data_IF_006116345017
#
_entry.id   IF_006116345017
#
_cell.length_a   1.000
_cell.length_b   1.000
_cell.length_c   1.000
_cell.angle_alpha   90.00
_cell.angle_beta   90.00
_cell.angle_gamma   90.00
#
_symmetry.space_group_name_H-M   'P 1'
#
loop_
_entity.id
_entity.type
_entity.pdbx_description
1 polymer ?
#
# COMPACT_ATOMS: atom_id res chain seq x y z
N UNK A 1 -15.17 -4.37 6.07
CA UNK A 1 -14.57 -3.35 6.60
C UNK A 1 -13.29 -3.10 7.76
N UNK A 2 -12.92 -2.66 7.85
CA UNK A 2 -11.52 -2.86 8.78
C UNK A 2 -12.05 -3.49 10.58
N UNK A 3 -11.42 -4.88 9.65
CA UNK A 3 -12.16 -5.95 11.51
C UNK A 3 -11.29 -5.53 12.59
N UNK A 4 -10.00 -4.64 12.31
CA UNK A 4 -8.89 -4.83 13.63
C UNK A 4 -9.59 -3.85 14.27
N UNK A 5 -10.34 -2.49 13.40
CA UNK A 5 -11.03 -1.20 14.26
C UNK A 5 -12.04 -1.94 14.68
N UNK A 6 -12.99 -2.53 14.49
CA UNK A 6 -14.11 -3.01 14.93
C UNK A 6 -13.92 -3.99 16.35
N UNK A 7 -13.50 -5.09 16.43
CA UNK A 7 -12.72 -6.17 17.24
C UNK A 7 -12.29 -4.82 18.00
N UNK A 8 -11.39 -3.74 18.41
CA UNK A 8 -10.68 -2.77 19.64
C UNK A 8 -12.15 -2.37 20.13
N UNK A 9 -13.02 -1.43 19.10
CA UNK A 9 -14.14 -0.90 19.18
C UNK A 9 -15.26 -1.80 20.54
N UNK A 10 -14.88 -3.32 19.65
CA UNK A 10 -16.43 -4.38 20.37
C UNK A 10 -16.16 -4.81 21.97
N UNK A 11 -14.09 -5.03 22.37
CA UNK A 11 -13.60 -5.21 23.55
C UNK A 11 -13.94 -3.75 24.04
N UNK A 12 -13.54 -2.68 23.76
CA UNK A 12 -14.21 -1.32 24.78
C UNK A 12 -15.33 -1.38 25.07
N UNK A 13 -16.21 -1.39 24.27
CA UNK A 13 -17.71 -2.00 24.76
C UNK A 13 -18.12 -2.75 25.42
N UNK A 14 -17.15 -3.95 25.55
CA UNK A 14 -17.62 -5.24 26.39
C UNK A 14 -17.67 -4.52 28.03
N UNK A 15 -15.71 -3.86 27.78
CA UNK A 15 -15.96 -3.19 29.13
C UNK A 15 -16.86 -2.44 29.72
N UNK A 16 -17.15 -1.84 29.18
CA UNK A 16 -18.08 -0.56 29.83
C UNK A 16 -19.80 -1.15 29.73
N UNK A 17 -20.14 -2.46 29.11
CA UNK A 17 -21.63 -2.81 28.85
C UNK A 17 -22.18 -2.88 29.95
N UNK A 18 -23.70 -2.73 29.66
CA UNK A 18 -24.40 -3.27 30.43
C UNK A 18 -24.29 -4.33 30.92
N UNK A 19 -24.83 -4.99 32.18
CA UNK A 19 -25.06 -6.62 31.95
C UNK A 19 -25.97 -6.96 30.85
N UNK A 20 -26.87 -6.70 30.64
CA UNK A 20 -28.20 -7.20 29.66
C UNK A 20 -27.34 -7.34 28.68
N UNK A 21 -26.50 -6.60 28.42
CA UNK A 21 -26.14 -6.50 26.66
C UNK A 21 -24.30 -7.37 26.92
N UNK A 22 -24.02 -7.90 28.02
CA UNK A 22 -22.57 -8.62 28.29
C UNK A 22 -22.37 -9.92 27.70
N UNK A 23 -23.79 -10.78 27.56
CA UNK A 23 -23.45 -11.84 26.64
C UNK A 23 -23.15 -11.51 25.30
N UNK A 24 -24.47 -10.65 24.67
CA UNK A 24 -24.19 -10.23 22.98
C UNK A 24 -23.18 -9.60 22.85
N UNK A 25 -22.23 -8.80 23.66
CA UNK A 25 -20.81 -8.41 23.69
C UNK A 25 -19.73 -9.38 23.24
N UNK A 26 -19.85 -10.21 24.40
CA UNK A 26 -18.81 -10.87 24.19
C UNK A 26 -19.23 -12.14 22.90
N UNK A 27 -20.00 -12.18 22.27
CA UNK A 27 -20.75 -13.10 21.25
C UNK A 27 -20.09 -12.25 20.04
N UNK A 28 -20.06 -11.14 19.77
CA UNK A 28 -19.67 -9.67 18.91
C UNK A 28 -18.42 -10.48 18.68
N UNK A 29 -17.25 -10.14 19.97
CA UNK A 29 -16.05 -10.26 20.21
C UNK A 29 -15.24 -11.55 20.08
N UNK A 30 -16.11 -12.66 20.07
CA UNK A 30 -15.45 -13.59 19.41
C UNK A 30 -15.59 -13.83 18.32
N UNK A 31 -16.52 -13.46 17.28
CA UNK A 31 -17.04 -13.58 16.19
C UNK A 31 -16.01 -12.66 15.48
N UNK A 32 -15.63 -11.52 16.30
CA UNK A 32 -14.54 -10.63 15.43
C UNK A 32 -12.99 -11.02 15.78
N UNK A 33 -12.64 -11.73 16.56
CA UNK A 33 -11.53 -12.61 16.88
C UNK A 33 -12.07 -13.51 15.62
N UNK A 34 -12.78 -14.32 15.59
CA UNK A 34 -12.28 -15.27 14.34
C UNK A 34 -12.07 -15.19 12.74
N UNK A 35 -12.62 -13.97 12.80
CA UNK A 35 -12.53 -13.14 11.55
C UNK A 35 -11.02 -12.30 11.34
N UNK A 36 -9.86 -12.10 12.06
CA UNK A 36 -9.23 -11.34 12.13
C UNK A 36 -8.33 -11.99 11.11
N UNK A 37 -7.68 -11.10 10.01
CA UNK A 37 -6.36 -11.69 9.16
C UNK A 37 -5.38 -12.21 9.87
N UNK A 38 -4.64 -13.76 9.11
CA UNK A 38 -3.02 -13.82 9.99
C UNK A 38 -2.88 -12.18 9.80
N UNK A 39 -1.69 -11.86 10.52
CA UNK A 39 -0.39 -10.84 10.22
C UNK A 39 0.50 -11.33 9.56
N UNK A 40 0.76 -10.39 8.51
CA UNK A 40 2.15 -10.81 7.25
C UNK A 40 3.22 -10.43 7.99
N UNK A 41 4.20 -11.38 8.20
CA UNK A 41 6.02 -10.98 8.57
C UNK A 41 6.49 -10.25 7.85
N UNK A 42 7.56 -10.02 8.12
CA UNK A 42 8.78 -9.35 7.21
C UNK A 42 8.65 -9.71 6.15
N UNK A 43 8.99 -11.03 5.79
CA UNK A 43 9.24 -11.90 4.59
C UNK A 43 8.38 -11.75 3.25
N UNK A 44 6.92 -10.96 3.83
CA UNK A 44 5.72 -11.17 3.01
C UNK A 44 5.76 -9.58 2.83
N UNK A 45 5.92 -8.48 3.47
CA UNK A 45 6.00 -7.45 3.25
C UNK A 45 6.77 -6.79 2.35
N UNK A 46 6.61 -6.58 1.13
CA UNK A 46 7.59 -5.55 0.29
C UNK A 46 7.59 -4.27 0.90
N UNK A 47 8.59 -4.06 0.96
CA UNK A 47 9.05 -2.31 1.27
C UNK A 47 9.75 -1.89 -0.06
N UNK A 48 9.19 -0.44 -0.44
CA UNK A 48 10.25 0.35 -0.90
C UNK A 48 10.59 1.59 -0.44
N UNK A 49 11.69 1.95 -0.94
CA UNK A 49 12.93 3.36 -0.25
C UNK A 49 11.22 4.63 -0.62
N UNK A 50 10.78 5.28 0.28
CA UNK A 50 9.78 6.61 0.08
C UNK A 50 8.66 5.83 0.28
N UNK A 51 8.10 5.00 0.47
CA UNK A 51 6.47 4.39 0.79
C UNK A 51 5.76 5.04 2.11
N UNK A 52 5.11 5.26 1.72
CA UNK A 52 4.23 6.65 2.61
C UNK A 52 3.44 6.05 4.02
N UNK A 53 3.85 4.96 3.78
CA UNK A 53 3.18 4.24 5.13
C UNK A 53 4.10 3.80 5.93
N UNK A 54 5.63 4.13 5.99
CA UNK A 54 6.77 3.93 6.38
C UNK A 54 6.96 5.22 7.43
N UNK A 55 7.02 5.04 8.62
CA UNK A 55 7.38 6.18 9.19
C UNK A 55 8.80 7.17 8.98
N UNK A 56 8.73 8.79 8.92
CA UNK A 56 10.01 9.56 8.68
C UNK A 56 11.23 9.42 9.53
N UNK A 57 10.88 8.89 10.76
CA UNK A 57 12.02 8.28 11.90
C UNK A 57 12.81 7.36 11.17
N UNK A 58 12.08 6.84 10.96
CA UNK A 58 12.91 5.31 9.97
C UNK A 58 13.58 5.30 9.05
N UNK A 59 13.03 6.53 8.30
CA UNK A 59 14.19 6.82 6.85
C UNK A 59 15.02 8.04 7.31
N UNK A 60 14.79 8.30 8.47
CA UNK A 60 15.92 9.45 9.11
C UNK A 60 16.80 8.78 9.76
N UNK A 61 16.93 7.79 10.04
CA UNK A 61 17.28 6.39 10.91
C UNK A 61 18.38 5.74 9.93
N UNK A 62 17.67 5.55 9.02
CA UNK A 62 18.46 5.10 7.99
C UNK A 62 19.59 5.97 6.91
N UNK A 63 19.19 6.95 7.09
CA UNK A 63 19.77 8.47 6.35
C UNK A 63 20.86 8.41 7.28
N UNK A 64 20.81 8.60 8.57
CA UNK A 64 21.70 8.61 9.70
C UNK A 64 22.81 7.36 9.87
N UNK A 65 22.22 6.35 9.89
CA UNK A 65 23.43 5.23 9.75
C UNK A 65 24.11 4.70 8.48
N UNK A 66 23.30 5.09 7.14
CA UNK A 66 24.05 4.81 5.93
C UNK A 66 25.33 6.30 5.39
N UNK A 67 24.70 7.21 5.71
CA UNK A 67 25.64 8.18 5.40
C UNK A 67 26.91 8.85 7.06
N UNK A 68 25.99 8.37 8.48
CA UNK A 68 26.83 8.98 9.00
C UNK A 68 27.41 10.12 9.35
N UNK A 69 26.65 11.31 9.57
CA UNK A 69 27.00 12.69 9.39
C UNK A 69 26.93 12.53 11.14
N UNK A 70 28.59 13.89 10.98
CA UNK A 70 29.11 14.05 12.71
C UNK A 70 29.05 15.46 13.18
N UNK A 71 29.24 15.83 13.96
CA UNK A 71 28.80 17.26 14.38
C UNK A 71 27.96 17.76 14.05
N UNK A 72 27.45 19.25 14.45
CA UNK A 72 26.51 19.77 13.98
C UNK A 72 25.21 19.22 12.58
N UNK A 73 26.09 18.73 11.55
CA UNK A 73 25.36 17.68 10.24
C UNK A 73 24.54 17.09 11.11
N UNK A 74 24.53 16.26 12.09
CA UNK A 74 23.45 15.16 12.62
C UNK A 74 22.46 15.90 13.12
N UNK A 75 22.80 16.96 13.19
CA UNK A 75 21.42 17.47 14.52
C UNK A 75 20.28 18.33 13.09
N UNK A 76 21.38 19.48 11.57
CA UNK A 76 20.67 20.06 11.43
C UNK A 76 20.13 19.05 10.12
N UNK A 77 20.64 18.28 9.67
CA UNK A 77 20.45 17.37 8.55
C UNK A 77 18.89 16.20 9.08
N UNK A 78 17.95 16.74 8.26
CA UNK A 78 16.34 16.17 8.73
C UNK A 78 15.86 15.92 7.61
N UNK A 79 14.96 14.72 7.27
CA UNK A 79 13.84 14.16 6.47
C UNK A 79 12.50 15.04 6.80
N UNK A 80 12.07 15.65 5.90
CA UNK A 80 10.76 15.97 5.82
C UNK A 80 9.97 15.44 5.26
N UNK A 81 8.65 15.44 5.30
CA UNK A 81 7.51 15.42 4.42
C UNK A 81 6.57 16.32 4.26
N UNK A 82 6.12 16.80 3.31
CA UNK A 82 4.90 17.45 3.04
C UNK A 82 3.76 16.76 3.19
N UNK A 83 2.71 17.35 4.27
CA UNK A 83 0.82 16.61 4.70
C UNK A 83 0.60 17.04 3.32
N UNK A 84 0.95 18.12 2.27
CA UNK A 84 0.16 18.82 1.68
C UNK A 84 0.39 17.96 0.27
N UNK A 85 1.76 18.06 -0.27
CA UNK A 85 1.88 17.44 -1.60
C UNK A 85 2.65 15.91 -1.63
N UNK A 86 2.87 15.22 -0.19
CA UNK A 86 3.14 14.21 -0.24
C UNK A 86 4.92 14.48 -0.72
N UNK A 87 5.58 15.01 -1.11
CA UNK A 87 6.49 15.14 -1.40
C UNK A 87 7.85 14.92 -0.22
N UNK A 88 9.04 14.52 0.01
CA UNK A 88 9.67 14.14 0.94
C UNK A 88 10.88 15.12 0.19
N UNK A 89 11.60 16.53 1.38
CA UNK A 89 12.52 16.69 0.93
C UNK A 89 13.51 16.11 2.28
N UNK A 90 15.27 17.05 1.91
CA UNK A 90 15.88 16.84 2.62
C UNK A 90 16.71 18.05 2.88
N UNK A 91 16.67 18.55 4.84
CA UNK A 91 17.27 19.90 4.85
C UNK A 91 18.80 20.05 4.75
N UNK A 92 19.60 21.21 4.54
CA UNK A 92 20.28 21.66 4.85
C UNK A 92 21.74 20.53 3.78
N UNK A 93 21.11 19.94 3.13
CA UNK A 93 21.98 18.94 2.54
C UNK A 93 23.02 19.59 1.74
N UNK A 94 23.88 20.17 1.66
CA UNK A 94 25.08 21.06 1.79
C UNK A 94 26.16 21.26 2.70
N UNK A 95 25.32 20.99 3.91
CA UNK A 95 26.15 21.29 5.12
C UNK A 95 27.32 19.95 5.39
N UNK A 96 27.22 19.01 5.02
CA UNK A 96 28.11 17.90 5.14
C UNK A 96 28.91 17.35 4.14
N UNK A 97 29.11 18.57 3.44
CA UNK A 97 30.36 18.48 1.94
C UNK A 97 31.92 17.69 2.52
N UNK A 98 32.29 17.67 3.53
CA UNK A 98 33.62 16.95 4.17
C UNK A 98 33.06 15.90 4.07
N UNK A 99 32.00 15.28 4.23
CA UNK A 99 31.51 13.28 4.02
C UNK A 99 31.94 12.60 2.98
N UNK A 100 33.05 11.87 3.02
CA UNK A 100 33.26 10.99 2.06
C UNK A 100 32.05 9.82 1.86
N UNK A 101 31.18 9.35 3.06
CA UNK A 101 30.34 8.75 2.38
C UNK A 101 29.30 9.16 1.13
N UNK A 102 28.89 10.38 2.24
CA UNK A 102 27.74 11.35 1.31
C UNK A 102 28.28 11.66 0.11
N UNK A 103 29.62 11.68 -0.43
CA UNK A 103 30.33 12.50 -1.54
C UNK A 103 30.50 11.52 -2.38
N UNK A 104 31.24 10.42 -1.83
CA UNK A 104 31.98 9.38 -3.22
C UNK A 104 31.16 7.92 -3.14
N UNK A 105 31.04 7.48 -1.68
CA UNK A 105 30.58 6.07 -1.67
C UNK A 105 29.31 6.04 -2.02
N UNK A 106 28.20 6.73 -1.49
CA UNK A 106 26.76 6.96 -1.87
C UNK A 106 26.24 8.21 -2.94
N UNK A 107 27.72 9.07 -3.08
CA UNK A 107 27.07 10.41 -3.99
C UNK A 107 28.41 10.19 -5.19
N UNK A 108 28.22 11.18 -5.59
CA UNK A 108 28.98 11.60 -7.04
C UNK A 108 29.79 12.88 -6.43
N UNK A 109 30.69 13.23 -7.74
CA UNK A 109 31.44 14.97 -7.31
C UNK A 109 30.24 15.86 -7.78
N UNK A 110 29.32 15.49 -8.98
CA UNK A 110 28.10 16.31 -9.22
C UNK A 110 26.52 16.59 -8.23
N UNK A 111 26.93 15.24 -7.45
CA UNK A 111 25.54 15.20 -7.32
C UNK A 111 25.74 13.88 -5.47
N UNK A 112 25.50 14.97 -4.34
CA UNK A 112 25.41 14.39 -2.76
C UNK A 112 24.53 13.14 -2.68
N UNK A 113 24.95 12.39 -2.18
CA UNK A 113 23.84 11.00 -1.55
C UNK A 113 22.61 11.94 -0.78
N UNK A 114 22.55 12.82 0.09
CA UNK A 114 21.36 13.52 0.59
C UNK A 114 20.71 13.52 -0.66
N UNK A 115 21.12 14.55 -2.35
CA UNK A 115 20.05 14.70 -3.12
C UNK A 115 20.05 13.80 -3.77
N UNK A 116 20.47 12.39 -3.92
CA UNK A 116 20.59 10.88 -4.53
C UNK A 116 18.94 10.51 -3.35
N UNK A 117 19.44 10.26 -2.65
CA UNK A 117 18.46 10.28 -1.42
C UNK A 117 16.89 10.85 -1.69
N UNK A 118 17.10 12.02 -1.37
CA UNK A 118 15.67 12.86 -1.55
C UNK A 118 14.96 12.09 -3.03
N UNK A 119 15.86 12.22 -4.55
CA UNK A 119 15.07 11.89 -5.49
C UNK A 119 14.22 10.56 -5.22
N UNK A 120 15.16 9.55 -4.60
CA UNK A 120 14.75 8.61 -4.36
C UNK A 120 13.31 8.55 -3.74
N UNK A 121 13.53 8.82 -2.39
CA UNK A 121 12.40 9.23 -1.49
C UNK A 121 11.04 9.81 -2.01
N UNK A 122 11.08 10.75 -3.44
CA UNK A 122 10.23 10.78 -4.36
C UNK A 122 9.95 10.23 -5.03
N UNK A 123 10.22 8.77 -5.54
CA UNK A 123 10.75 7.67 -6.95
C UNK A 123 11.07 8.32 -8.01
N UNK A 124 11.77 9.35 -8.21
CA UNK A 124 12.46 10.24 -9.01
C UNK A 124 13.72 9.32 -9.86
N UNK A 125 13.94 9.19 -10.77
CA UNK A 125 15.07 8.90 -11.53
C UNK A 125 16.02 9.68 -11.24
N UNK A 126 17.22 9.75 -10.71
CA UNK A 126 18.18 10.70 -10.61
C UNK A 126 18.79 11.09 -12.16
N UNK A 127 18.92 12.89 -12.33
CA UNK A 127 19.74 13.02 -13.79
C UNK A 127 20.77 13.68 -13.39
N UNK A 128 21.66 14.30 -14.62
CA UNK A 128 22.53 15.10 -13.83
C UNK A 128 22.46 16.17 -15.31
N UNK A 129 22.53 17.22 -15.31
CA UNK A 129 22.67 18.14 -16.46
C UNK A 129 23.91 19.06 -16.21
N UNK A 130 25.01 18.92 -17.41
CA UNK A 130 25.42 20.00 -18.31
C UNK A 130 24.79 21.57 -18.31
N UNK A 131 25.37 22.41 -18.21
CA UNK A 131 24.55 23.76 -18.60
C UNK A 131 25.66 24.42 -19.62
N UNK A 132 25.15 24.82 -20.98
CA UNK A 132 25.99 25.10 -21.80
C UNK A 132 25.18 26.35 -22.64
N UNK A 133 25.89 27.36 -22.74
CA UNK A 133 25.61 28.96 -23.17
C UNK A 133 25.23 28.06 -24.28
N UNK A 134 24.31 28.75 -25.82
CA UNK A 134 24.07 28.89 -26.72
C UNK A 134 24.47 30.86 -27.21
N UNK A 135 24.46 30.67 -28.60
CA UNK A 135 24.80 31.57 -29.30
C UNK A 135 24.52 33.03 -28.67
N UNK A 136 23.08 33.18 -28.11
CA UNK A 136 22.65 34.21 -28.09
C UNK A 136 23.04 34.28 -26.20
N UNK A 137 23.80 33.61 -25.28
CA UNK A 137 23.92 33.93 -24.13
C UNK A 137 23.11 33.32 -22.83
N UNK A 138 22.10 32.28 -23.14
CA UNK A 138 21.29 31.94 -22.90
C UNK A 138 21.37 30.41 -22.59
N UNK A 139 21.26 30.11 -21.44
CA UNK A 139 22.09 28.53 -20.33
C UNK A 139 20.88 27.68 -21.18
N UNK A 140 21.35 26.60 -21.61
CA UNK A 140 20.42 25.66 -22.08
C UNK A 140 21.01 24.26 -20.71
N UNK A 141 20.15 23.28 -20.36
CA UNK A 141 20.24 22.31 -19.75
C UNK A 141 20.56 20.88 -20.29
N UNK A 142 21.73 20.26 -20.60
CA UNK A 142 22.24 19.39 -21.53
C UNK A 142 22.07 18.31 -20.40
N UNK A 143 21.21 17.20 -20.88
CA UNK A 143 22.00 16.01 -19.81
C UNK A 143 22.71 15.32 -20.10
N UNK A 144 23.93 14.87 -18.86
CA UNK A 144 25.33 14.48 -19.40
C UNK A 144 24.75 12.65 -18.54
N UNK A 145 24.82 12.26 -19.81
CA UNK A 145 24.55 10.81 -19.97
C UNK A 145 25.75 10.02 -18.98
N UNK A 146 26.66 9.93 -18.74
CA UNK A 146 27.77 9.58 -18.08
C UNK A 146 27.50 9.63 -16.51
N UNK A 147 27.61 11.20 -16.63
CA UNK A 147 27.29 11.18 -14.81
C UNK A 147 25.95 11.06 -14.31
N UNK A 148 25.02 10.64 -15.34
CA UNK A 148 24.08 10.36 -15.03
C UNK A 148 23.84 8.59 -14.37
N UNK A 149 24.33 8.10 -15.50
CA UNK A 149 24.42 6.29 -15.16
C UNK A 149 25.42 6.58 -13.65
N UNK A 150 26.43 7.01 -13.68
CA UNK A 150 27.25 6.64 -12.06
C UNK A 150 26.10 7.32 -11.26
N UNK A 151 25.44 8.44 -11.50
CA UNK A 151 24.45 8.72 -9.92
C UNK A 151 23.38 7.56 -10.34
N UNK A 152 22.81 7.06 -11.32
CA UNK A 152 21.71 6.04 -11.21
C UNK A 152 22.27 4.50 -10.70
N UNK A 153 24.05 4.38 -9.96
CA UNK A 153 24.49 3.37 -9.81
C UNK A 153 24.10 3.41 -8.40
N UNK A 154 24.65 5.07 -7.53
CA UNK A 154 24.37 5.15 -7.02
C UNK A 154 22.86 4.91 -5.98
N UNK A 155 22.23 5.37 -7.23
CA UNK A 155 20.65 5.49 -6.59
C UNK A 155 20.45 3.63 -6.33
N UNK A 156 20.57 3.14 -7.14
CA UNK A 156 20.12 1.62 -7.22
C UNK A 156 21.25 1.22 -5.55
N UNK A 157 22.05 1.24 -5.64
CA UNK A 157 23.20 0.70 -4.24
C UNK A 157 22.61 1.63 -2.64
N UNK A 158 22.03 2.54 -2.70
CA UNK A 158 21.19 3.43 -2.50
C UNK A 158 19.29 2.36 -1.76
N UNK A 159 19.39 2.21 -2.48
CA UNK A 159 17.85 1.40 -2.78
C UNK A 159 17.87 -0.21 -2.11
N UNK A 160 19.49 -0.57 -2.51
CA UNK A 160 19.70 -2.23 -2.05
C UNK A 160 19.44 -1.88 -0.49
N UNK A 161 20.59 -1.16 -0.15
CA UNK A 161 21.12 -0.72 1.08
C UNK A 161 19.95 -1.15 2.11
N UNK A 162 19.00 -0.15 1.52
CA UNK A 162 17.54 0.26 2.54
C UNK A 162 17.07 -1.27 2.74
N UNK A 163 17.17 -1.95 1.72
CA UNK A 163 16.19 -3.33 1.24
C UNK A 163 16.95 -4.31 2.41
N UNK A 164 18.27 -3.91 2.54
CA UNK A 164 18.82 -4.70 3.27
C UNK A 164 18.16 -4.37 4.65
N UNK A 165 18.77 -3.51 5.11
CA UNK A 165 18.71 -2.88 6.14
C UNK A 165 17.25 -2.69 7.26
N UNK A 166 16.11 -2.39 6.39
CA UNK A 166 14.88 -2.15 6.74
C UNK A 166 14.23 -3.37 8.01
N UNK A 167 14.22 -4.65 7.64
CA UNK A 167 14.10 -5.48 8.58
C UNK A 167 14.75 -6.01 9.75
N UNK A 168 16.40 -5.50 9.58
CA UNK A 168 17.29 -5.82 10.51
C UNK A 168 17.28 -5.75 11.97
N UNK A 169 16.82 -4.51 12.41
CA UNK A 169 16.27 -4.09 13.81
C UNK A 169 15.13 -4.80 14.05
N UNK A 170 14.81 -6.02 15.64
CA UNK A 170 13.91 -6.58 15.74
C UNK A 170 12.71 -5.55 16.11
N UNK A 171 13.30 -4.14 16.83
CA UNK A 171 12.37 -3.44 16.79
C UNK A 171 11.50 -2.64 16.30
N UNK A 172 12.20 -2.20 15.25
CA UNK A 172 11.54 -1.80 13.80
C UNK A 172 11.14 -2.34 12.95
N UNK A 173 11.39 -3.69 13.11
CA UNK A 173 10.91 -4.97 11.88
C UNK A 173 9.25 -4.65 12.53
N UNK A 174 9.08 -5.56 13.94
CA UNK A 174 7.81 -5.57 14.62
C UNK A 174 6.90 -4.54 15.03
N UNK A 175 7.62 -2.96 14.43
CA UNK A 175 6.71 -1.87 14.74
C UNK A 175 6.21 -1.13 13.07
N UNK A 176 7.22 -1.89 12.07
CA UNK A 176 6.61 -1.87 11.04
C UNK A 176 5.63 -2.85 10.15
N UNK A 177 6.07 -4.10 10.97
CA UNK A 177 4.84 -5.48 10.70
C UNK A 177 3.73 -4.81 11.30
N UNK A 178 3.61 -4.00 12.40
CA UNK A 178 2.25 -3.45 12.83
C UNK A 178 1.61 -2.31 12.55
N UNK A 179 2.27 -1.65 11.69
CA UNK A 179 1.86 -0.39 11.24
C UNK A 179 1.46 -1.34 9.72
N UNK A 180 1.83 -1.79 9.15
CA UNK A 180 1.49 -2.23 7.31
C UNK A 180 0.09 -2.68 7.80
N UNK A 181 0.27 -4.09 8.78
CA UNK A 181 -0.62 -4.75 9.27
C UNK A 181 -2.49 -4.16 9.28
N UNK A 182 -2.12 -3.10 10.07
CA UNK A 182 -2.76 -2.75 10.71
C UNK A 182 -3.89 -1.23 9.14
N UNK A 183 -2.76 -0.68 8.46
CA UNK A 183 -3.40 -0.18 7.32
C UNK A 183 -3.81 -1.10 6.05
N UNK A 184 -2.93 -1.98 5.72
CA UNK A 184 -3.28 -2.54 4.68
C UNK A 184 -3.78 -4.25 5.08
N UNK A 185 -3.52 -4.71 6.45
CA UNK A 185 -4.12 -6.36 6.41
C UNK A 185 -5.13 -6.24 7.31
N UNK A 186 -5.85 -5.04 7.28
CA UNK A 186 -7.11 -4.59 8.52
C UNK A 186 -8.37 -5.12 7.59
N UNK A 187 -8.58 -5.33 6.45
CA UNK A 187 -9.94 -5.55 5.70
C UNK A 187 -10.16 -7.10 5.56
N UNK A 188 -11.42 -7.60 5.53
CA UNK A 188 -11.64 -8.62 5.14
C UNK A 188 -12.73 -8.74 3.74
N UNK A 189 -12.57 -9.08 3.31
CA UNK A 189 -12.99 -9.31 1.56
C UNK A 189 -14.79 -9.86 2.43
N UNK A 190 -16.07 -9.33 2.08
CA UNK A 190 -16.81 -10.45 2.42
C UNK A 190 -16.92 -11.54 1.23
N UNK A 191 -17.19 -12.25 1.50
CA UNK A 191 -16.92 -13.72 0.98
C UNK A 191 -18.54 -14.09 1.11
N UNK A 192 -19.00 -13.97 -0.56
CA UNK A 192 -20.30 -14.99 -0.96
C UNK A 192 -20.57 -16.19 -1.53
N UNK A 193 -21.06 -17.17 -0.98
CA UNK A 193 -20.90 -18.54 -0.98
C UNK A 193 -22.36 -18.72 -2.21
N UNK A 194 -23.21 -18.12 -1.37
CA UNK A 194 -24.73 -18.44 -2.25
C UNK A 194 -25.41 -20.09 -2.31
N UNK A 195 -25.03 -20.29 -1.36
CA UNK A 195 -24.95 -22.33 -0.58
C UNK A 195 -26.87 -21.92 -0.22
N UNK A 196 -27.47 -20.75 -0.01
CA UNK A 196 -28.56 -21.13 0.54
C UNK A 196 -29.89 -20.48 -0.19
N UNK A 197 -29.19 -20.25 -1.51
CA UNK A 197 -30.03 -19.42 -2.92
C UNK A 197 -30.65 -20.99 -3.38
N UNK A 198 -32.10 -20.49 -3.22
CA UNK A 198 -32.92 -21.53 -4.68
C UNK A 198 -33.32 -20.89 -5.86
N UNK A 199 -32.99 -21.34 -6.57
CA UNK A 199 -33.35 -20.84 -7.99
C UNK A 199 -34.61 -21.46 -8.11
N UNK A 200 -35.94 -21.22 -7.48
CA UNK A 200 -36.98 -21.43 -8.33
C UNK A 200 -37.22 -20.83 -9.73
N UNK A 201 -38.00 -21.86 -10.30
CA UNK A 201 -38.37 -21.64 -11.87
C UNK A 201 -37.43 -21.60 -12.43
N UNK A 202 -36.39 -21.86 -12.65
CA UNK A 202 -35.18 -22.61 -12.76
C UNK A 202 -35.44 -23.60 -13.61
N UNK A 203 -34.80 -23.82 -15.31
CA UNK A 203 -34.88 -25.14 -15.77
C UNK A 203 -34.37 -26.06 -14.81
N UNK A 204 -34.66 -27.22 -14.33
CA UNK A 204 -34.08 -28.38 -13.67
C UNK A 204 -33.31 -28.94 -14.32
N UNK A 205 -33.16 -28.84 -15.57
CA UNK A 205 -32.04 -29.61 -16.44
C UNK A 205 -30.50 -28.53 -16.60
N UNK A 206 -30.67 -27.45 -15.98
CA UNK A 206 -30.04 -26.35 -16.05
C UNK A 206 -28.98 -26.33 -14.24
N UNK A 207 -27.94 -26.72 -14.18
CA UNK A 207 -27.23 -26.95 -12.95
C UNK A 207 -25.83 -25.65 -13.12
N UNK A 208 -26.53 -24.17 -12.29
CA UNK A 208 -24.91 -23.80 -12.10
C UNK A 208 -24.20 -24.00 -11.06
N UNK A 209 -22.72 -23.98 -11.44
CA UNK A 209 -21.63 -23.71 -11.02
C UNK A 209 -21.54 -23.29 -9.67
N UNK A 210 -20.45 -23.85 -8.69
CA UNK A 210 -20.50 -22.89 -7.54
C UNK A 210 -19.85 -21.42 -7.38
N UNK A 211 -19.56 -21.29 -8.38
CA UNK A 211 -18.46 -19.74 -8.94
C UNK A 211 -19.54 -19.01 -9.77
N UNK A 212 -20.55 -19.51 -10.05
CA UNK A 212 -22.11 -18.78 -10.30
C UNK A 212 -22.73 -18.61 -9.58
N UNK A 213 -22.79 -19.81 -9.08
CA UNK A 213 -24.28 -19.09 -7.42
C UNK A 213 -23.62 -18.30 -6.53
N UNK A 214 -21.91 -18.30 -6.33
CA UNK A 214 -21.26 -17.03 -5.21
C UNK A 214 -21.29 -15.65 -6.39
N UNK A 215 -20.93 -15.74 -7.71
CA UNK A 215 -21.76 -14.44 -8.35
C UNK A 215 -23.19 -13.66 -7.97
N UNK A 216 -23.66 -14.95 -8.40
CA UNK A 216 -25.67 -14.61 -8.22
C UNK A 216 -24.92 -13.91 -6.86
N UNK A 217 -24.89 -14.50 -5.64
CA UNK A 217 -25.08 -14.05 -4.43
C UNK A 217 -24.22 -12.75 -4.04
N UNK A 218 -23.73 -12.86 -4.83
CA UNK A 218 -22.29 -11.17 -4.91
C UNK A 218 -23.42 -9.90 -5.20
N UNK A 219 -24.04 -10.54 -6.32
CA UNK A 219 -25.36 -9.24 -6.93
C UNK A 219 -26.42 -8.93 -6.01
N UNK A 220 -26.95 -10.04 -5.24
CA UNK A 220 -27.95 -9.62 -4.57
C UNK A 220 -27.23 -9.04 -3.50
N UNK A 221 -26.40 -9.36 -2.90
CA UNK A 221 -26.28 -8.87 -1.38
C UNK A 221 -25.19 -8.03 -1.47
N UNK A 222 -23.89 -7.82 -2.57
CA UNK A 222 -23.25 -7.11 -2.23
C UNK A 222 -23.78 -5.38 -3.00
N UNK A 223 -24.44 -5.28 -4.07
CA UNK A 223 -25.01 -4.14 -4.68
C UNK A 223 -24.30 -4.01 -5.90
N UNK A 224 -23.21 -3.04 -6.39
CA UNK A 224 -22.90 -2.60 -7.82
C UNK A 224 -21.88 -3.54 -7.80
N UNK A 225 -21.88 -4.80 -8.47
CA UNK A 225 -20.98 -6.16 -8.77
C UNK A 225 -19.63 -6.00 -10.34
N UNK A 226 -19.13 -6.31 -10.15
CA UNK A 226 -17.89 -6.52 -11.56
C UNK A 226 -17.81 -7.54 -11.69
N UNK A 227 -18.47 -8.63 -12.56
CA UNK A 227 -18.15 -9.91 -12.44
C UNK A 227 -16.79 -9.84 -13.48
N UNK A 228 -15.97 -10.28 -13.42
CA UNK A 228 -14.27 -10.10 -13.79
C UNK A 228 -14.19 -11.42 -14.44
N UNK A 229 -14.95 -12.67 -14.56
CA UNK A 229 -14.70 -14.48 -14.71
C UNK A 229 -14.13 -14.30 -16.36
N UNK A 230 -13.17 -14.96 -16.68
CA UNK A 230 -12.56 -15.75 -17.88
C UNK A 230 -13.84 -15.83 -18.97
N UNK A 231 -13.18 -15.85 -20.08
CA UNK A 231 -13.97 -16.19 -21.24
C UNK A 231 -14.18 -17.47 -20.88
N UNK A 232 -15.47 -18.20 -21.37
CA UNK A 232 -16.39 -19.44 -20.73
C UNK A 232 -16.51 -19.65 -19.60
N UNK A 233 -16.46 -19.13 -18.96
CA UNK A 233 -17.02 -19.25 -17.06
C UNK A 233 -18.54 -19.05 -16.87
N UNK A 234 -19.37 -18.45 -18.35
CA UNK A 234 -20.78 -18.38 -18.21
C UNK A 234 -21.29 -17.01 -17.60
N UNK A 235 -20.75 -15.88 -17.75
CA UNK A 235 -21.40 -15.00 -16.88
C UNK A 235 -22.73 -14.80 -17.45
N UNK A 236 -22.88 -14.98 -18.86
CA UNK A 236 -24.32 -14.98 -19.24
C UNK A 236 -25.80 -15.41 -18.36
N UNK A 237 -25.60 -17.04 -18.20
CA UNK A 237 -25.89 -17.58 -16.94
C UNK A 237 -26.05 -16.15 -15.85
N UNK A 238 -25.18 -16.26 -14.95
CA UNK A 238 -24.79 -15.35 -13.89
C UNK A 238 -25.64 -13.74 -14.04
N UNK A 239 -25.55 -13.36 -14.79
CA UNK A 239 -26.69 -12.05 -15.01
C UNK A 239 -28.18 -12.54 -15.21
N UNK A 240 -28.53 -13.28 -16.07
CA UNK A 240 -29.94 -13.73 -16.64
C UNK A 240 -30.24 -14.33 -14.97
N UNK A 241 -29.11 -15.30 -14.34
CA UNK A 241 -30.27 -15.57 -12.86
C UNK A 241 -29.84 -15.01 -11.70
N UNK A 242 -29.45 -13.87 -11.68
CA UNK A 242 -29.43 -13.09 -10.79
C UNK A 242 -30.22 -11.97 -11.41
N UNK A 243 -30.51 -11.12 -12.16
CA UNK A 243 -32.07 -10.60 -13.16
C UNK A 243 -33.53 -11.23 -12.42
N UNK A 244 -33.40 -12.57 -12.61
CA UNK A 244 -34.49 -13.16 -12.53
C UNK A 244 -34.69 -13.70 -11.18
N UNK A 245 -33.79 -13.68 -9.97
CA UNK A 245 -33.98 -13.38 -8.54
C UNK A 245 -34.04 -12.42 -8.18
N UNK A 246 -33.28 -11.38 -8.61
CA UNK A 246 -33.65 -9.71 -8.03
C UNK A 246 -35.08 -9.70 -8.28
N UNK A 247 -36.05 -10.21 -9.52
CA UNK A 247 -37.32 -9.50 -9.83
C UNK A 247 -38.00 -11.01 -8.99
N UNK A 248 -37.82 -12.17 -8.67
CA UNK A 248 -38.15 -12.96 -7.60
C UNK A 248 -38.54 -12.53 -6.47
N UNK A 249 -37.17 -11.79 -5.72
CA UNK A 249 -37.54 -11.15 -4.38
C UNK A 249 -37.45 -9.67 -4.53
N UNK A 250 -38.41 -8.79 -5.41
CA UNK A 250 -39.10 -7.61 -5.51
C UNK A 250 -37.61 -6.62 -5.61
N UNK A 251 -36.50 -7.01 -5.61
CA UNK A 251 -35.45 -5.68 -5.60
C UNK A 251 -35.55 -5.37 -6.88
N UNK A 252 -35.90 -5.87 -8.17
CA UNK A 252 -36.40 -5.07 -9.12
C UNK A 252 -37.78 -5.59 -10.23
N UNK A 253 -38.12 -4.43 -10.88
CA UNK A 253 -39.71 -5.06 -11.53
C UNK A 253 -39.27 -5.83 -12.83
N UNK A 254 -38.09 -4.35 -13.98
CA UNK A 254 -37.72 -4.53 -15.12
C UNK A 254 -35.95 -4.54 -14.99
N UNK A 255 -35.29 -5.91 -15.74
CA UNK A 255 -34.27 -6.03 -16.04
C UNK A 255 -33.21 -5.33 -17.48
N UNK A 256 -32.53 -4.40 -17.64
CA UNK A 256 -31.90 -4.23 -18.89
C UNK A 256 -30.76 -4.79 -19.25
N UNK A 257 -30.12 -5.13 -20.39
CA UNK A 257 -29.01 -6.17 -20.89
C UNK A 257 -28.75 -4.82 -21.38
N UNK A 258 -27.72 -4.72 -21.53
CA UNK A 258 -26.61 -3.62 -22.60
C UNK A 258 -25.61 -4.55 -23.29
N UNK A 259 -25.47 -5.26 -24.50
CA UNK A 259 -24.22 -5.39 -25.07
C UNK A 259 -23.75 -4.78 -25.95
#
# INVERSE_FOLDING_TARGET
>A
GNVRRKLRMAKAFLEVAPESQKEAARRQVEALEAVQPQDLGAGEIGVRIGANWVPIDVYQQFMMELLTPYGQARSRIKILRSEATGQWAITEKNFDRANVKANTTYGTKRMSAYHILEQTLNQKDVRVFDYIEDENGNKKAVLNKKETAIAQDRQELIKQKFSEWIWKDINRRERLCAIYNEIFNSIRPREYDGQHIRFEGMNPEIALRPHQVGAIAHVLYGGNTLLAHEVGAGKTFEMVAAAMEMKRLGLCTKSLVVV
#
